data_IF_415407084876
#
_entry.id   IF_415407084876
#
_cell.length_a   1.000
_cell.length_b   1.000
_cell.length_c   1.000
_cell.angle_alpha   90.00
_cell.angle_beta   90.00
_cell.angle_gamma   90.00
#
_symmetry.space_group_name_H-M   'P 1'
#
loop_
_entity.id
_entity.type
_entity.pdbx_description
1 polymer ?
#
# COMPACT_ATOMS: atom_id res chain seq x y z
N UNK A 1 2.26 18.94 32.74
CA UNK A 1 2.66 19.06 31.41
C UNK A 1 1.65 18.28 29.98
N UNK A 2 1.61 18.95 29.33
CA UNK A 2 0.47 18.93 27.95
C UNK A 2 0.99 17.69 27.41
N UNK A 3 2.20 17.62 27.22
CA UNK A 3 2.75 15.97 26.54
C UNK A 3 2.18 14.75 27.40
N UNK A 4 2.11 14.99 28.89
CA UNK A 4 1.92 13.51 29.48
C UNK A 4 0.47 13.21 29.24
N UNK A 5 -0.58 13.98 28.95
CA UNK A 5 -1.82 14.30 29.27
C UNK A 5 -2.20 13.38 27.74
N UNK A 6 -2.04 14.35 26.71
CA UNK A 6 -2.04 13.78 25.02
C UNK A 6 -1.70 12.25 24.59
N UNK A 7 -0.28 12.03 25.41
CA UNK A 7 0.35 10.79 25.40
C UNK A 7 -0.69 10.27 25.73
N UNK A 8 -1.16 9.97 27.30
CA UNK A 8 -2.46 8.87 27.81
C UNK A 8 -3.37 9.01 27.19
N UNK A 9 -3.97 9.71 26.40
CA UNK A 9 -5.34 10.47 25.79
C UNK A 9 -4.86 9.19 24.86
N UNK A 10 -3.86 9.19 23.60
CA UNK A 10 -3.45 8.09 23.01
C UNK A 10 -3.60 7.25 22.78
N UNK A 11 -3.12 6.42 24.24
CA UNK A 11 -2.34 5.26 24.77
C UNK A 11 -4.31 4.72 25.12
N UNK A 12 -4.79 5.40 25.81
CA UNK A 12 -5.98 5.17 25.83
C UNK A 12 -7.04 4.58 24.39
N UNK A 13 -6.79 5.66 23.94
CA UNK A 13 -7.77 5.46 22.70
C UNK A 13 -7.34 3.99 22.00
N UNK A 14 -6.23 3.65 21.65
CA UNK A 14 -5.62 2.49 20.94
C UNK A 14 -5.74 1.33 21.80
N UNK A 15 -6.02 1.48 23.18
CA UNK A 15 -6.44 0.33 23.91
C UNK A 15 -8.06 -0.32 23.73
N UNK A 16 -8.80 1.11 23.92
CA UNK A 16 -10.04 0.45 23.11
C UNK A 16 -10.19 0.22 22.01
N UNK A 17 -9.36 0.69 20.71
CA UNK A 17 -9.62 0.15 19.49
C UNK A 17 -9.01 -1.60 19.70
N UNK A 18 -8.48 -1.64 20.35
CA UNK A 18 -7.73 -3.05 20.30
C UNK A 18 -8.78 -4.13 20.99
N UNK A 19 -9.42 -3.55 22.23
CA UNK A 19 -10.54 -4.53 22.40
C UNK A 19 -11.76 -4.32 21.43
N UNK A 20 -12.05 -3.37 21.27
CA UNK A 20 -13.04 -3.63 19.49
C UNK A 20 -12.72 -4.12 18.76
N UNK A 21 -11.63 -4.53 18.11
CA UNK A 21 -10.81 -5.58 16.86
C UNK A 21 -11.00 -6.61 18.20
N UNK A 22 -10.61 -6.82 18.51
CA UNK A 22 -10.45 -8.45 19.13
C UNK A 22 -12.22 -8.51 19.59
N UNK A 23 -12.88 -8.27 19.96
CA UNK A 23 -14.11 -8.56 20.16
C UNK A 23 -14.76 -8.49 18.08
N UNK A 24 -14.18 -7.86 17.68
CA UNK A 24 -14.80 -8.25 16.09
C UNK A 24 -14.62 -9.76 15.42
N UNK A 25 -13.44 -9.72 16.27
CA UNK A 25 -12.71 -11.16 15.75
C UNK A 25 -13.66 -11.92 16.24
N UNK A 26 -14.11 -12.40 17.31
CA UNK A 26 -14.43 -12.79 18.56
C UNK A 26 -15.69 -13.55 17.63
N UNK A 27 -16.76 -12.33 17.30
CA UNK A 27 -17.68 -12.30 16.45
C UNK A 27 -17.70 -12.96 15.38
N UNK A 28 -16.99 -12.50 14.78
CA UNK A 28 -17.13 -12.91 12.93
C UNK A 28 -16.15 -13.73 12.64
N UNK A 29 -15.77 -14.96 13.05
CA UNK A 29 -14.78 -15.71 12.49
C UNK A 29 -14.37 -15.61 10.75
N UNK A 30 -14.73 -14.91 9.78
CA UNK A 30 -14.17 -14.26 8.56
C UNK A 30 -13.21 -12.85 8.64
N UNK A 31 -13.22 -12.64 10.03
CA UNK A 31 -12.53 -10.85 10.53
C UNK A 31 -11.47 -11.51 11.06
N UNK A 32 -10.78 -10.90 10.41
CA UNK A 32 -9.01 -11.22 11.25
C UNK A 32 -8.49 -9.33 11.37
N UNK A 33 -7.56 -9.36 12.39
CA UNK A 33 -6.92 -7.83 12.54
C UNK A 33 -5.61 -8.10 12.40
N UNK A 34 -5.10 -7.42 11.51
CA UNK A 34 -3.68 -7.00 10.91
C UNK A 34 -3.14 -6.12 11.54
N UNK A 35 -1.64 -6.29 12.65
CA UNK A 35 -1.07 -5.80 13.31
C UNK A 35 -0.27 -4.48 13.11
N UNK A 36 -0.58 -3.99 12.08
CA UNK A 36 -0.08 -2.85 11.11
C UNK A 36 0.65 -1.90 12.36
N UNK A 37 -0.10 -1.86 13.37
CA UNK A 37 0.08 -0.58 14.37
C UNK A 37 1.29 -1.13 15.29
N UNK A 38 1.09 -2.56 15.67
CA UNK A 38 2.13 -3.41 16.10
C UNK A 38 3.41 -2.86 15.78
N UNK A 39 3.40 -3.54 14.43
CA UNK A 39 4.72 -3.95 13.64
C UNK A 39 5.13 -2.11 13.45
N UNK A 40 4.42 -1.10 13.36
CA UNK A 40 5.09 0.23 13.12
C UNK A 40 5.88 0.47 14.47
N UNK A 41 5.56 0.04 15.71
CA UNK A 41 5.98 0.57 17.08
C UNK A 41 6.67 -0.27 17.78
N UNK A 42 7.30 -1.65 17.19
CA UNK A 42 7.83 -2.39 17.85
C UNK A 42 8.78 -3.10 16.94
N UNK A 43 8.45 -3.35 15.59
CA UNK A 43 9.76 -3.12 14.36
C UNK A 43 10.34 -2.10 14.07
N UNK A 44 9.37 -1.15 13.52
CA UNK A 44 10.01 -0.14 13.39
C UNK A 44 10.06 1.32 13.97
N UNK A 45 10.92 0.73 14.85
CA UNK A 45 11.16 1.79 15.83
C UNK A 45 12.39 2.75 15.58
N UNK A 46 13.12 3.13 14.41
CA UNK A 46 13.65 4.12 14.13
C UNK A 46 12.95 4.94 13.07
N UNK A 47 13.64 6.73 13.33
CA UNK A 47 12.96 7.88 12.90
C UNK A 47 12.83 7.86 11.33
N UNK A 48 13.86 6.93 10.50
CA UNK A 48 13.65 6.85 9.05
C UNK A 48 12.55 5.79 8.68
N UNK A 49 12.05 5.53 9.58
CA UNK A 49 10.51 5.12 9.22
C UNK A 49 9.26 5.85 9.84
N UNK A 50 9.41 7.31 9.89
CA UNK A 50 8.69 8.29 10.15
C UNK A 50 8.91 9.26 9.11
N UNK A 51 7.73 9.65 9.04
CA UNK A 51 7.94 11.05 7.69
C UNK A 51 8.38 12.03 8.36
N UNK A 52 8.51 13.28 7.57
CA UNK A 52 9.14 14.62 8.46
C UNK A 52 8.35 15.32 9.70
N UNK A 53 6.91 15.04 9.33
CA UNK A 53 6.40 15.39 10.72
C UNK A 53 6.64 14.47 11.76
N UNK A 54 7.26 13.84 11.56
CA UNK A 54 7.62 12.04 13.18
C UNK A 54 6.12 11.64 13.88
N UNK A 55 5.01 11.71 12.76
CA UNK A 55 3.88 10.62 13.31
C UNK A 55 3.45 10.35 12.22
N UNK A 56 3.61 10.54 10.91
CA UNK A 56 3.26 9.24 9.84
C UNK A 56 3.97 8.56 9.46
N UNK A 57 3.83 6.95 9.08
CA UNK A 57 5.07 6.33 8.49
C UNK A 57 5.45 6.88 7.40
N UNK A 58 6.82 6.77 6.93
CA UNK A 58 7.26 7.07 5.80
C UNK A 58 6.72 6.26 4.71
N UNK A 59 7.17 6.35 3.45
CA UNK A 59 6.90 5.80 2.15
C UNK A 59 7.96 4.16 2.53
N UNK A 60 8.78 3.99 3.20
CA UNK A 60 9.55 2.67 3.35
C UNK A 60 8.93 2.09 4.72
N UNK A 61 8.23 2.49 5.42
CA UNK A 61 7.81 1.79 6.43
C UNK A 61 6.39 1.47 6.15
N UNK A 62 5.64 2.03 5.23
CA UNK A 62 3.94 1.49 4.57
C UNK A 62 4.57 0.60 3.35
N UNK A 63 5.51 0.67 2.79
CA UNK A 63 6.59 -0.74 1.77
C UNK A 63 6.45 -1.86 2.48
N UNK A 64 6.78 -1.88 3.57
CA UNK A 64 7.06 -2.90 4.41
C UNK A 64 6.08 -3.77 5.15
N UNK A 65 5.21 -2.82 5.62
CA UNK A 65 4.12 -3.10 6.58
C UNK A 65 3.20 -3.80 5.32
N UNK A 66 2.55 -3.35 4.26
CA UNK A 66 2.05 -3.76 3.32
C UNK A 66 2.71 -5.46 2.64
N UNK A 67 3.89 -5.15 2.64
CA UNK A 67 4.59 -6.46 1.94
C UNK A 67 4.27 -7.82 3.19
N UNK A 68 4.57 -7.14 4.76
CA UNK A 68 4.02 -8.14 5.91
C UNK A 68 2.32 -8.69 5.52
N UNK A 69 1.54 -7.81 5.59
CA UNK A 69 0.21 -8.36 5.39
C UNK A 69 0.16 -9.24 3.95
N UNK A 70 0.90 -8.85 3.02
CA UNK A 70 0.75 -9.78 1.45
C UNK A 70 1.81 -11.13 2.02
N UNK A 71 2.02 -11.36 3.01
CA UNK A 71 2.53 -12.89 3.36
C UNK A 71 1.76 -13.40 3.95
N UNK A 72 1.12 -12.73 4.57
CA UNK A 72 -0.29 -13.45 5.42
C UNK A 72 -1.57 -13.43 5.22
N UNK A 73 -1.83 -12.99 3.85
CA UNK A 73 -2.80 -13.03 3.29
C UNK A 73 -3.17 -12.93 1.89
N UNK A 74 -2.26 -12.97 1.20
CA UNK A 74 -2.00 -13.20 -0.92
C UNK A 74 -1.62 -14.35 -0.92
N UNK A 75 -2.38 -15.09 -1.50
CA UNK A 75 -2.26 -16.49 -1.79
C UNK A 75 -1.67 -16.42 -3.15
N UNK A 76 -0.99 -17.41 -3.70
CA UNK A 76 -0.05 -17.56 -4.46
C UNK A 76 -0.23 -17.01 -6.02
N UNK A 77 -1.67 -16.75 -5.94
CA UNK A 77 -2.21 -16.20 -7.51
C UNK A 77 -1.89 -14.54 -7.31
N UNK A 78 -2.41 -14.22 -6.65
CA UNK A 78 -2.29 -12.56 -5.56
C UNK A 78 -0.43 -12.05 -5.59
N UNK A 79 0.53 -13.06 -5.51
CA UNK A 79 1.70 -12.73 -5.44
C UNK A 79 1.80 -12.96 -6.88
N UNK A 80 1.71 -13.69 -7.45
CA UNK A 80 2.53 -14.15 -8.60
C UNK A 80 1.86 -12.67 -9.91
N UNK A 81 0.39 -12.42 -9.58
CA UNK A 81 -0.19 -10.87 -9.83
C UNK A 81 1.05 -10.08 -9.90
N UNK A 82 1.00 -9.22 -8.71
CA UNK A 82 2.10 -8.47 -7.97
C UNK A 82 3.51 -8.44 -8.91
N UNK A 83 3.91 -9.77 -8.65
CA UNK A 83 5.01 -9.99 -9.44
C UNK A 83 5.10 -8.84 -10.50
N UNK A 84 4.20 -9.56 -11.66
CA UNK A 84 4.45 -9.05 -12.95
C UNK A 84 3.91 -7.83 -13.11
N UNK A 85 2.76 -7.24 -12.02
CA UNK A 85 2.39 -5.69 -11.99
C UNK A 85 3.42 -4.95 -11.50
N UNK A 86 4.35 -5.07 -10.80
CA UNK A 86 5.40 -4.15 -10.06
C UNK A 86 6.11 -3.24 -11.82
N UNK A 87 6.86 -4.13 -12.02
CA UNK A 87 7.39 -3.66 -13.42
C UNK A 87 6.77 -2.62 -14.26
N UNK A 88 4.79 -2.74 -14.34
CA UNK A 88 4.16 -2.01 -15.16
C UNK A 88 3.51 -0.76 -14.75
N UNK A 89 3.64 -0.74 -13.13
CA UNK A 89 3.59 0.32 -12.43
C UNK A 89 4.69 1.09 -12.34
N UNK A 90 5.52 0.27 -12.15
CA UNK A 90 6.68 1.19 -11.95
C UNK A 90 7.47 2.26 -13.69
N UNK A 91 6.66 1.16 -14.49
CA UNK A 91 6.56 2.55 -16.17
C UNK A 91 5.25 2.98 -16.41
N UNK A 92 4.93 3.01 -16.11
CA UNK A 92 3.13 4.03 -15.69
C UNK A 92 3.68 5.25 -14.97
N UNK A 93 4.67 5.23 -13.59
CA UNK A 93 4.76 6.14 -12.78
C UNK A 93 5.77 6.45 -13.48
N UNK A 94 6.94 6.40 -14.57
CA UNK A 94 7.91 7.06 -14.86
C UNK A 94 7.52 8.47 -15.62
N UNK A 95 8.15 9.41 -15.04
CA UNK A 95 8.09 10.76 -15.91
C UNK A 95 9.15 11.20 -16.51
N UNK A 96 8.56 11.32 -17.68
CA UNK A 96 9.65 11.61 -19.05
C UNK A 96 10.30 12.67 -18.73
N UNK A 97 11.45 13.04 -19.07
CA UNK A 97 12.03 14.43 -19.67
C UNK A 97 11.20 15.42 -20.63
N UNK A 98 10.85 14.39 -21.64
CA UNK A 98 9.77 14.51 -23.07
C UNK A 98 8.71 14.32 -23.28
N UNK A 99 7.29 14.37 -22.65
CA UNK A 99 6.30 13.96 -22.83
C UNK A 99 6.03 13.59 -24.31
N UNK A 100 6.24 14.15 -25.51
CA UNK A 100 6.01 14.75 -26.77
C UNK A 100 6.57 13.89 -27.18
N UNK A 101 7.93 13.32 -26.55
CA UNK A 101 9.03 12.94 -27.80
C UNK A 101 8.35 11.05 -28.52
N UNK A 102 8.92 10.96 -29.39
CA UNK A 102 8.32 9.26 -29.64
C UNK A 102 8.91 8.65 -29.37
N UNK A 103 9.76 8.50 -28.58
CA UNK A 103 10.35 7.20 -27.79
C UNK A 103 9.42 7.29 -26.64
N UNK A 104 8.97 8.16 -25.86
CA UNK A 104 7.76 8.04 -24.62
C UNK A 104 6.49 7.40 -25.20
N UNK A 105 5.95 8.15 -26.49
CA UNK A 105 4.91 7.66 -26.74
C UNK A 105 4.89 5.94 -26.83
N UNK A 106 5.96 5.60 -28.27
CA UNK A 106 6.60 4.13 -28.44
C UNK A 106 6.56 3.54 -26.48
N UNK A 107 7.25 3.84 -25.60
CA UNK A 107 7.54 3.09 -24.40
C UNK A 107 5.95 3.20 -23.82
N UNK A 108 5.10 4.06 -23.94
CA UNK A 108 3.57 3.88 -23.49
C UNK A 108 2.66 3.00 -23.99
N UNK A 109 3.06 2.97 -25.12
CA UNK A 109 2.12 2.57 -25.89
C UNK A 109 2.40 0.26 -25.27
N UNK A 110 3.63 0.13 -25.47
CA UNK A 110 3.87 -0.83 -24.82
C UNK A 110 3.59 -1.11 -23.67
N UNK A 111 3.89 -0.70 -22.73
CA UNK A 111 3.29 -0.18 -21.48
C UNK A 111 1.34 -0.68 -21.23
N UNK A 112 1.06 0.13 -22.23
CA UNK A 112 0.06 -0.22 -22.01
C UNK A 112 -0.80 -1.33 -22.52
N UNK A 113 0.27 -1.57 -23.95
CA UNK A 113 -0.23 -3.44 -24.18
C UNK A 113 -0.03 -4.82 -22.96
N UNK A 114 0.74 -4.43 -22.21
CA UNK A 114 1.36 -4.98 -20.77
C UNK A 114 0.05 -4.97 -19.86
N UNK A 115 -0.38 -3.93 -19.40
CA UNK A 115 -1.81 -3.87 -18.84
C UNK A 115 -2.75 -4.51 -19.28
N UNK A 116 -3.04 -4.59 -20.78
CA UNK A 116 -4.13 -5.50 -21.37
C UNK A 116 -3.84 -6.57 -21.24
N UNK A 117 -2.67 -7.25 -21.75
CA UNK A 117 -2.17 -8.72 -21.23
C UNK A 117 -2.98 -8.96 -19.96
N UNK A 118 -1.87 -8.06 -18.59
CA UNK A 118 -2.69 -8.79 -17.82
C UNK A 118 -3.57 -8.65 -17.14
N UNK A 119 -4.93 -7.72 -17.69
CA UNK A 119 -5.94 -8.05 -17.69
C UNK A 119 -6.68 -9.07 -18.19
N UNK A 120 -6.64 -9.48 -19.47
CA UNK A 120 -6.92 -10.56 -19.61
C UNK A 120 -6.64 -11.40 -19.04
N UNK A 121 -5.44 -11.80 -18.52
CA UNK A 121 -4.64 -13.09 -17.96
C UNK A 121 -5.30 -13.17 -16.43
N UNK A 122 -5.50 -12.32 -15.58
CA UNK A 122 -6.31 -12.34 -14.34
C UNK A 122 -7.61 -12.07 -14.71
N UNK A 123 -7.90 -12.36 -15.38
CA UNK A 123 -10.12 -11.96 -15.41
C UNK A 123 -10.77 -11.54 -14.65
N UNK A 124 -10.41 -11.43 -13.48
CA UNK A 124 -11.32 -10.74 -11.69
C UNK A 124 -10.61 -9.30 -11.61
N UNK A 125 -9.69 -8.92 -11.97
CA UNK A 125 -8.97 -8.09 -11.51
C UNK A 125 -9.58 -6.79 -12.95
N UNK A 126 -10.67 -5.89 -12.89
CA UNK A 126 -11.03 -4.57 -13.46
C UNK A 126 -9.66 -4.15 -13.51
N UNK A 127 -8.57 -3.63 -14.05
CA UNK A 127 -7.76 -2.61 -14.54
C UNK A 127 -8.60 -2.38 -15.54
N UNK A 128 -10.17 -2.42 -15.21
CA UNK A 128 -10.81 -0.99 -15.97
C UNK A 128 -10.10 0.20 -15.16
N UNK A 129 -9.25 0.71 -15.30
CA UNK A 129 -8.62 2.00 -14.95
C UNK A 129 -8.54 2.91 -16.26
N UNK A 130 -9.48 3.17 -16.42
CA UNK A 130 -9.71 4.31 -16.93
C UNK A 130 -8.60 5.47 -16.61
N UNK A 131 -7.25 5.09 -16.86
CA UNK A 131 -6.42 6.04 -16.07
C UNK A 131 -6.33 7.54 -16.97
N UNK A 132 -7.32 8.10 -16.23
CA UNK A 132 -7.32 9.71 -16.44
C UNK A 132 -6.02 9.86 -16.30
N UNK A 133 -5.47 10.45 -16.86
CA UNK A 133 -3.50 10.91 -16.76
C UNK A 133 -3.42 12.00 -15.84
N UNK A 134 -4.41 12.31 -14.95
CA UNK A 134 -4.44 13.86 -13.77
C UNK A 134 -4.62 12.83 -12.57
N UNK A 135 -4.81 11.51 -12.27
CA UNK A 135 -5.28 11.43 -10.92
C UNK A 135 -3.72 10.17 -10.57
N UNK A 136 -2.35 10.12 -11.23
CA UNK A 136 -1.26 9.85 -11.23
C UNK A 136 0.00 10.46 -10.16
N UNK A 137 -0.80 11.69 -9.69
CA UNK A 137 0.27 13.05 -8.55
C UNK A 137 -0.28 12.76 -7.49
N UNK A 138 -0.19 12.09 -6.91
CA UNK A 138 -0.33 12.04 -5.67
C UNK A 138 0.07 10.56 -4.89
#
# INVERSE_FOLDING_TARGET
>A
SLVGSEMCIRDRSKSVLLLATAEIERRHPHVSYFPSYEIMNDELRDYRFYAEDMIHPSTQAVAYIHECMGRVYFGSAMTRFLAEWQPVKAALNHRPFDPESAGYKDFMNKTMARVDALSKKYNNFALNFKIERNDLYY
#
